data_IF_863206397278
#
_entry.id   IF_863206397278
#
_cell.length_a   1.000
_cell.length_b   1.000
_cell.length_c   1.000
_cell.angle_alpha   90.00
_cell.angle_beta   90.00
_cell.angle_gamma   90.00
#
_symmetry.space_group_name_H-M   'P 1'
#
loop_
_entity.id
_entity.type
_entity.pdbx_description
1 polymer ?
#
# COMPACT_ATOMS: atom_id res chain seq x y z
N UNK A 1 21.45 1.05 -6.96
CA UNK A 1 21.12 1.55 -8.28
C UNK A 1 22.85 1.86 -8.36
N UNK A 2 23.74 1.02 -9.51
CA UNK A 2 24.39 1.32 -10.14
C UNK A 2 24.80 2.39 -11.14
N UNK A 3 25.75 3.14 -10.92
CA UNK A 3 26.01 4.64 -11.56
C UNK A 3 26.26 3.96 -13.41
N UNK A 4 25.43 4.37 -14.41
CA UNK A 4 25.83 3.98 -15.89
C UNK A 4 26.96 4.63 -16.18
N UNK A 5 27.53 4.30 -17.31
CA UNK A 5 28.88 4.54 -18.10
C UNK A 5 28.60 6.87 -18.28
N UNK A 6 27.40 6.81 -18.39
CA UNK A 6 27.06 8.48 -18.79
C UNK A 6 26.80 9.10 -17.42
N UNK A 7 27.00 8.83 -16.12
CA UNK A 7 26.59 9.38 -14.73
C UNK A 7 25.10 10.23 -15.10
N UNK A 8 24.47 9.30 -15.68
CA UNK A 8 23.19 9.84 -15.71
C UNK A 8 21.97 10.33 -14.61
N UNK A 9 21.50 11.39 -14.89
CA UNK A 9 20.37 11.30 -13.87
C UNK A 9 19.70 10.39 -13.33
N UNK A 10 19.25 9.77 -11.94
CA UNK A 10 18.43 9.23 -11.41
C UNK A 10 17.26 9.40 -11.25
N UNK A 11 16.93 10.30 -10.47
CA UNK A 11 15.76 11.15 -10.36
C UNK A 11 15.94 12.88 -9.65
N UNK A 12 15.24 13.58 -9.78
CA UNK A 12 15.38 15.12 -9.68
C UNK A 12 14.33 15.96 -9.39
N UNK A 13 14.31 16.62 -8.68
CA UNK A 13 13.21 17.73 -8.36
C UNK A 13 13.48 19.46 -9.20
N UNK A 14 12.54 19.53 -10.52
CA UNK A 14 12.05 20.60 -11.24
C UNK A 14 10.98 21.86 -10.56
N UNK A 15 11.38 22.96 -10.63
CA UNK A 15 10.51 24.07 -10.10
C UNK A 15 9.75 24.05 -11.39
N UNK A 16 8.20 24.77 -10.86
CA UNK A 16 7.01 24.29 -11.86
C UNK A 16 7.39 25.81 -13.14
N UNK A 17 8.17 26.38 -12.74
CA UNK A 17 9.07 27.25 -13.30
C UNK A 17 9.94 27.27 -14.17
N UNK A 18 10.91 25.78 -14.26
CA UNK A 18 12.12 24.87 -14.52
C UNK A 18 12.69 26.14 -13.74
N UNK A 19 13.46 27.41 -13.11
CA UNK A 19 14.03 28.08 -12.76
C UNK A 19 15.32 27.15 -12.14
N UNK A 20 14.46 26.27 -10.98
CA UNK A 20 15.72 25.36 -10.13
C UNK A 20 15.73 23.93 -10.25
N UNK A 21 16.29 23.11 -10.78
CA UNK A 21 16.33 22.13 -11.15
C UNK A 21 17.55 21.25 -10.53
N UNK A 22 17.03 20.09 -9.49
CA UNK A 22 18.20 19.62 -8.70
C UNK A 22 17.98 17.82 -8.74
N UNK A 23 19.34 17.52 -9.68
CA UNK A 23 19.73 16.46 -9.78
C UNK A 23 20.10 15.12 -9.19
N UNK A 24 19.54 14.51 -8.87
CA UNK A 24 20.29 13.06 -8.35
C UNK A 24 20.49 11.87 -8.80
N UNK A 25 21.97 11.54 -8.39
CA UNK A 25 22.54 10.70 -9.21
C UNK A 25 23.53 9.35 -8.27
N UNK A 26 23.43 8.12 -9.06
CA UNK A 26 23.84 6.80 -8.26
C UNK A 26 25.22 6.92 -7.84
N UNK A 27 25.75 6.35 -6.26
CA UNK A 27 26.58 6.27 -6.11
C UNK A 27 27.43 5.30 -6.24
N UNK A 28 26.96 4.28 -6.22
CA UNK A 28 27.25 2.56 -6.67
C UNK A 28 27.98 2.79 -7.61
N UNK A 29 29.38 2.12 -8.25
CA UNK A 29 30.20 2.21 -9.38
C UNK A 29 30.14 0.96 -9.91
N UNK A 30 29.56 -0.36 -9.48
CA UNK A 30 28.92 -1.64 -9.57
C UNK A 30 27.75 -1.97 -9.13
N UNK A 31 27.14 -2.59 -10.33
CA UNK A 31 25.91 -3.79 -10.03
C UNK A 31 25.93 -4.33 -8.68
N UNK A 32 24.81 -4.82 -8.06
CA UNK A 32 24.58 -5.79 -6.89
C UNK A 32 24.38 -7.11 -7.78
N UNK A 33 25.54 -7.93 -7.42
CA UNK A 33 25.36 -9.47 -7.94
C UNK A 33 24.31 -10.08 -7.52
N UNK A 34 23.48 -10.06 -6.65
CA UNK A 34 21.59 -10.29 -6.32
C UNK A 34 20.71 -9.92 -7.37
N UNK A 35 19.89 -10.49 -7.66
CA UNK A 35 18.94 -9.76 -8.26
C UNK A 35 18.09 -9.08 -7.24
N UNK A 36 17.48 -7.95 -8.27
CA UNK A 36 16.55 -7.30 -6.65
C UNK A 36 15.14 -7.21 -7.71
N UNK A 37 13.98 -7.52 -7.07
CA UNK A 37 12.46 -7.20 -7.10
C UNK A 37 12.01 -5.88 -6.85
N UNK A 38 11.14 -5.08 -6.85
CA UNK A 38 10.68 -3.79 -6.69
C UNK A 38 8.96 -4.14 -6.01
N UNK A 39 8.70 -4.33 -5.53
CA UNK A 39 7.43 -4.74 -5.21
C UNK A 39 6.51 -3.24 -4.70
N UNK A 40 6.05 -2.90 -5.84
CA UNK A 40 4.61 -1.77 -5.13
C UNK A 40 3.19 -1.93 -5.26
N UNK A 41 2.63 -0.82 -4.80
CA UNK A 41 1.03 -1.16 -4.96
C UNK A 41 0.49 0.85 -5.31
N UNK A 42 -1.24 0.60 -5.26
CA UNK A 42 -1.61 1.86 -5.03
C UNK A 42 -1.13 2.80 -3.45
N UNK A 43 -0.72 2.60 -2.48
CA UNK A 43 -0.12 2.94 -1.87
C UNK A 43 1.18 3.67 -1.59
N UNK A 44 2.45 3.42 -2.69
CA UNK A 44 3.65 3.63 -3.30
C UNK A 44 3.52 5.25 -3.78
N UNK A 45 3.69 5.68 -3.28
CA UNK A 45 3.72 7.26 -3.25
C UNK A 45 5.42 8.40 -3.41
N UNK A 46 5.37 9.02 -3.80
CA UNK A 46 6.21 10.07 -3.60
C UNK A 46 7.94 9.42 -3.93
N UNK A 47 8.43 9.25 -2.75
CA UNK A 47 10.17 8.81 -2.39
C UNK A 47 9.98 7.37 -2.97
N UNK A 48 8.63 6.34 -2.41
CA UNK A 48 8.94 5.09 -3.23
C UNK A 48 8.67 4.96 -3.98
N UNK A 49 7.90 6.11 -5.09
CA UNK A 49 7.53 5.95 -6.48
C UNK A 49 9.14 6.07 -7.60
N UNK A 50 9.83 7.57 -7.07
CA UNK A 50 10.89 7.68 -6.77
C UNK A 50 12.19 6.33 -7.45
N UNK A 51 11.78 6.14 -5.95
CA UNK A 51 12.70 4.82 -6.28
C UNK A 51 12.48 3.97 -6.87
N UNK A 52 10.93 3.57 -6.96
CA UNK A 52 10.55 2.40 -8.16
C UNK A 52 11.26 2.66 -9.53
N UNK A 53 10.60 4.26 -9.95
CA UNK A 53 11.60 4.53 -11.52
C UNK A 53 13.07 4.79 -11.34
N UNK A 54 13.89 4.83 -10.28
CA UNK A 54 15.03 4.89 -10.47
C UNK A 54 15.64 2.85 -10.78
N UNK A 55 15.00 2.50 -9.91
CA UNK A 55 15.17 1.22 -10.43
C UNK A 55 15.03 0.60 -11.40
N UNK A 56 13.73 0.67 -11.83
CA UNK A 56 13.46 0.01 -13.65
C UNK A 56 13.92 1.24 -14.56
N UNK A 57 13.99 2.56 -14.32
CA UNK A 57 14.63 3.10 -15.69
C UNK A 57 16.41 3.33 -15.69
N UNK A 58 16.54 3.24 -14.75
CA UNK A 58 18.15 3.60 -14.70
C UNK A 58 18.71 1.89 -14.18
N UNK A 59 18.53 1.08 -13.80
CA UNK A 59 19.02 -0.29 -13.50
C UNK A 59 18.42 -1.58 -14.19
N UNK A 60 17.03 -1.14 -14.88
CA UNK A 60 16.61 -2.07 -15.74
C UNK A 60 15.68 -3.25 -14.50
N UNK A 61 15.44 -2.79 -13.36
CA UNK A 61 14.71 -3.90 -12.20
C UNK A 61 12.88 -3.85 -12.83
N UNK A 62 12.54 -5.07 -13.23
CA UNK A 62 10.87 -5.38 -12.88
C UNK A 62 10.30 -4.80 -11.65
N UNK A 63 9.35 -3.94 -12.16
CA UNK A 63 8.13 -3.07 -11.25
C UNK A 63 6.89 -4.23 -10.74
N UNK A 64 6.66 -4.74 -9.98
CA UNK A 64 5.75 -5.97 -9.74
C UNK A 64 4.04 -5.36 -8.51
N UNK A 65 3.00 -5.96 -9.04
CA UNK A 65 2.19 -5.33 -7.99
C UNK A 65 1.12 -4.87 -8.67
N UNK A 66 0.58 -3.27 -8.20
CA UNK A 66 -0.66 -2.20 -8.36
C UNK A 66 0.17 -1.30 -8.96
N UNK A 67 -0.01 -0.42 -9.79
CA UNK A 67 -0.37 0.66 -10.25
C UNK A 67 -0.20 1.73 -9.26
N UNK A 68 1.07 2.36 -8.83
CA UNK A 68 1.29 3.37 -7.54
C UNK A 68 0.45 4.46 -7.67
N UNK A 69 0.93 5.49 -6.67
CA UNK A 69 -0.64 6.41 -6.00
C UNK A 69 -0.48 7.72 -7.11
N UNK A 70 0.69 7.92 -8.15
CA UNK A 70 0.86 8.82 -8.77
C UNK A 70 1.37 10.40 -8.77
N UNK A 71 1.98 10.70 -7.18
CA UNK A 71 2.22 11.46 -6.55
C UNK A 71 3.54 11.98 -7.44
N UNK A 72 3.09 13.09 -8.51
CA UNK A 72 4.48 13.74 -9.18
C UNK A 72 4.69 15.25 -8.61
N UNK A 73 4.65 15.59 -7.74
CA UNK A 73 4.94 16.97 -7.11
C UNK A 73 5.15 16.65 -5.77
N UNK A 74 6.14 17.56 -5.71
CA UNK A 74 6.81 18.05 -4.10
C UNK A 74 6.74 19.41 -3.88
N UNK A 75 5.99 19.96 -2.50
CA UNK A 75 5.71 20.62 -1.65
C UNK A 75 6.92 21.62 -0.62
N UNK A 76 6.80 22.62 -0.87
CA UNK A 76 7.29 23.38 0.21
C UNK A 76 6.75 24.10 0.95
N UNK A 77 7.61 24.82 2.20
CA UNK A 77 6.54 25.59 3.52
C UNK A 77 7.29 26.72 3.39
N UNK A 78 6.82 28.05 3.54
CA UNK A 78 7.44 28.89 3.66
C UNK A 78 6.58 29.30 5.11
N UNK A 79 7.06 29.98 6.21
CA UNK A 79 6.74 30.51 7.44
C UNK A 79 6.86 31.89 7.12
N UNK A 80 5.54 32.92 7.68
CA UNK A 80 6.10 34.39 7.49
C UNK A 80 4.94 34.91 8.63
N UNK A 81 5.89 35.86 9.05
CA UNK A 81 5.64 36.56 10.54
C UNK A 81 4.30 37.33 10.07
N UNK A 82 2.59 37.10 10.72
CA UNK A 82 1.72 38.18 10.12
C UNK A 82 1.48 39.10 11.24
N UNK A 83 2.02 39.09 12.74
CA UNK A 83 2.23 39.80 13.67
C UNK A 83 3.22 39.57 14.42
N UNK A 84 4.05 40.02 15.19
CA UNK A 84 4.71 39.75 16.29
C UNK A 84 4.23 38.84 17.10
N UNK A 85 3.06 38.32 17.23
CA UNK A 85 2.81 37.12 18.11
C UNK A 85 2.63 35.50 16.89
N UNK A 86 2.22 36.40 15.51
CA UNK A 86 1.53 35.24 14.80
C UNK A 86 2.07 35.04 13.50
N UNK A 87 2.86 33.32 13.77
CA UNK A 87 3.59 33.23 12.38
C UNK A 87 2.22 31.98 11.62
N UNK A 88 2.17 32.48 9.94
CA UNK A 88 1.93 31.30 9.35
C UNK A 88 2.79 30.84 8.77
N UNK A 89 1.83 29.43 8.50
CA UNK A 89 3.06 28.32 7.15
C UNK A 89 2.16 28.12 6.46
N UNK A 90 2.61 28.46 5.18
CA UNK A 90 2.10 28.21 4.11
C UNK A 90 2.79 26.58 3.04
N UNK A 91 2.37 26.06 2.97
CA UNK A 91 2.03 24.80 2.19
C UNK A 91 1.67 25.33 0.89
N UNK A 92 3.00 25.23 -0.46
CA UNK A 92 2.29 25.18 -1.61
C UNK A 92 3.40 24.45 -2.92
N UNK A 93 2.99 23.70 -3.71
CA UNK A 93 3.51 23.16 -4.57
C UNK A 93 4.35 23.50 -5.39
N UNK A 94 5.72 23.23 -5.07
CA UNK A 94 6.78 24.25 -5.33
C UNK A 94 7.49 23.33 -6.97
N UNK A 95 7.45 22.31 -7.04
CA UNK A 95 7.61 21.48 -8.28
C UNK A 95 7.08 20.22 -8.88
N UNK A 96 7.89 19.57 -9.44
CA UNK A 96 7.36 18.18 -9.93
C UNK A 96 8.78 17.61 -9.86
N UNK A 97 8.78 16.31 -8.90
CA UNK A 97 9.67 15.25 -9.60
C UNK A 97 10.18 14.52 -10.82
N UNK A 98 10.65 14.45 -11.24
CA UNK A 98 11.73 13.71 -12.56
C UNK A 98 12.19 12.23 -12.33
N UNK A 99 12.73 11.61 -13.34
CA UNK A 99 13.70 10.62 -13.65
C UNK A 99 14.28 10.18 -14.37
N UNK A 100 15.19 9.84 -15.21
CA UNK A 100 15.53 9.22 -16.34
C UNK A 100 15.71 11.30 -17.01
N UNK A 101 15.33 11.01 -18.46
CA UNK A 101 15.57 12.31 -19.47
C UNK A 101 14.52 13.11 -18.88
N UNK A 102 14.46 13.64 -17.18
CA UNK A 102 13.12 14.84 -16.90
C UNK A 102 11.85 14.01 -17.13
N UNK A 103 11.43 12.89 -17.28
CA UNK A 103 10.41 12.19 -17.12
C UNK A 103 9.89 12.72 -16.10
N UNK A 104 8.33 13.00 -16.19
CA UNK A 104 7.74 13.21 -14.91
C UNK A 104 6.27 12.11 -14.49
N UNK A 105 6.33 11.56 -13.78
CA UNK A 105 5.44 10.45 -13.37
C UNK A 105 3.96 10.66 -13.28
N UNK A 106 3.02 10.16 -14.05
CA UNK A 106 1.42 10.62 -13.76
C UNK A 106 0.79 9.39 -13.92
N UNK A 107 -0.28 9.00 -12.83
CA UNK A 107 -1.18 7.79 -12.58
C UNK A 107 -1.86 7.39 -14.35
N UNK A 108 -2.38 8.76 -15.22
CA UNK A 108 -2.99 8.54 -16.20
C UNK A 108 -2.49 8.75 -17.40
N UNK A 109 -1.14 9.58 -17.32
CA UNK A 109 -0.67 9.82 -18.68
C UNK A 109 0.52 8.97 -18.80
N UNK A 110 1.50 9.01 -17.66
CA UNK A 110 2.25 7.94 -17.40
C UNK A 110 2.80 7.42 -16.68
N UNK A 111 1.91 6.39 -16.15
CA UNK A 111 2.44 5.67 -14.80
C UNK A 111 3.81 4.37 -15.12
N UNK A 112 4.17 4.26 -13.72
CA UNK A 112 5.24 3.35 -14.28
C UNK A 112 4.77 2.18 -14.06
N UNK A 113 5.81 1.47 -15.23
CA UNK A 113 5.35 0.23 -16.30
C UNK A 113 5.34 -0.93 -14.88
N UNK A 114 4.26 -1.22 -14.07
CA UNK A 114 3.98 -2.08 -13.34
C UNK A 114 3.74 -3.63 -13.63
N UNK A 115 4.15 -4.61 -13.53
CA UNK A 115 3.59 -6.17 -14.04
C UNK A 115 2.90 -6.32 -12.91
N UNK A 116 1.57 -6.61 -13.16
CA UNK A 116 0.21 -7.12 -12.57
C UNK A 116 1.00 -8.00 -11.44
N UNK A 117 0.83 -8.26 -9.96
CA UNK A 117 0.81 -9.21 -9.40
C UNK A 117 -0.34 -9.37 -7.99
N UNK A 118 -1.32 -9.88 -8.43
CA UNK A 118 -2.53 -9.63 -7.88
C UNK A 118 -2.83 -9.85 -6.27
N UNK A 119 -2.77 -9.17 -5.37
CA UNK A 119 -3.08 -9.19 -3.84
C UNK A 119 -3.78 -10.76 -3.50
N UNK A 120 -3.94 -11.47 -2.65
CA UNK A 120 -4.56 -12.52 -2.65
C UNK A 120 -4.92 -12.84 -1.17
N UNK A 121 -5.61 -13.72 -0.95
CA UNK A 121 -6.14 -13.96 0.59
C UNK A 121 -5.91 -12.38 1.95
N UNK A 122 -5.87 -13.50 2.88
CA UNK A 122 -5.88 -12.53 4.06
C UNK A 122 -5.21 -10.93 3.74
N UNK A 123 -4.70 -10.90 3.19
CA UNK A 123 -4.19 -9.90 2.86
C UNK A 123 -4.52 -8.60 1.71
N UNK A 124 -5.71 -9.26 1.39
CA UNK A 124 -6.10 -8.48 -0.26
C UNK A 124 -7.51 -7.50 0.53
N UNK A 125 -7.67 -7.69 1.76
CA UNK A 125 -8.39 -6.60 2.35
C UNK A 125 -8.02 -6.02 3.06
N UNK A 126 -8.98 -4.93 3.48
CA UNK A 126 -8.82 -3.46 4.63
C UNK A 126 -8.93 -4.68 6.14
N UNK A 127 -7.83 -4.01 7.34
CA UNK A 127 -8.46 -4.67 8.58
C UNK A 127 -9.75 -4.30 9.31
N UNK A 128 -10.27 -5.55 9.67
CA UNK A 128 -11.77 -5.83 10.54
C UNK A 128 -11.88 -4.73 11.12
N UNK A 129 -13.09 -3.51 11.61
CA UNK A 129 -13.29 -2.61 12.05
C UNK A 129 -14.62 -3.16 13.10
N UNK A 130 -14.81 -2.19 14.06
CA UNK A 130 -16.15 -2.16 15.24
C UNK A 130 -16.27 -0.44 15.04
N UNK A 131 -17.68 -0.64 15.37
CA UNK A 131 -18.85 0.53 15.22
C UNK A 131 -19.55 -0.06 16.75
N UNK A 132 -20.33 -0.93 16.37
CA UNK A 132 -21.47 -1.38 17.14
C UNK A 132 -21.28 -2.78 16.66
N UNK A 133 -22.30 -3.72 18.17
CA UNK A 133 -22.27 -4.90 18.06
C UNK A 133 -23.69 -5.13 16.67
N UNK A 134 -22.85 -5.71 15.58
CA UNK A 134 -23.48 -6.64 14.50
C UNK A 134 -24.28 -8.28 14.80
N UNK A 135 -25.20 -8.38 14.38
CA UNK A 135 -25.97 -9.77 14.49
C UNK A 135 -27.09 -10.26 13.44
N UNK A 136 -27.32 -11.19 13.36
CA UNK A 136 -28.60 -11.49 12.35
C UNK A 136 -29.42 -10.46 11.88
N UNK A 137 -29.49 -10.89 10.43
CA UNK A 137 -30.41 -9.57 9.71
C UNK A 137 -30.03 -8.46 9.66
N UNK A 138 -28.92 -8.12 9.64
CA UNK A 138 -28.30 -6.37 10.15
C UNK A 138 -27.47 -6.28 8.87
N UNK A 139 -27.31 -5.21 8.39
CA UNK A 139 -26.40 -4.45 7.36
C UNK A 139 -25.44 -4.07 7.52
N UNK A 140 -23.89 -4.17 7.66
CA UNK A 140 -23.08 -3.30 7.60
C UNK A 140 -22.11 -3.08 7.03
N UNK A 141 -21.33 -2.07 6.72
CA UNK A 141 -20.02 -1.82 5.82
C UNK A 141 -19.20 -2.60 6.24
N UNK A 142 -18.86 -2.61 7.75
CA UNK A 142 -17.78 -3.48 8.84
C UNK A 142 -17.74 -4.81 8.26
N UNK A 143 -18.97 -5.51 8.08
CA UNK A 143 -18.69 -6.66 7.81
C UNK A 143 -18.24 -7.38 6.44
N UNK A 144 -18.40 -6.48 5.65
CA UNK A 144 -17.67 -6.99 4.17
C UNK A 144 -16.33 -7.69 4.87
N UNK A 145 -15.70 -6.78 5.62
CA UNK A 145 -13.92 -7.40 5.44
C UNK A 145 -13.99 -8.45 6.26
N UNK A 146 -14.69 -9.06 7.48
CA UNK A 146 -15.32 -9.75 8.68
C UNK A 146 -15.37 -11.10 7.65
N UNK A 147 -16.69 -10.91 6.99
CA UNK A 147 -16.82 -12.27 5.67
C UNK A 147 -15.92 -12.36 4.70
N UNK A 148 -15.21 -11.68 4.16
CA UNK A 148 -14.13 -12.18 3.44
C UNK A 148 -12.64 -12.73 4.39
N UNK A 149 -12.83 -12.06 5.98
CA UNK A 149 -11.44 -13.02 6.26
C UNK A 149 -12.53 -14.37 6.88
N UNK A 150 -13.44 -14.67 7.08
CA UNK A 150 -13.88 -16.08 7.71
C UNK A 150 -14.46 -16.85 6.35
N UNK A 151 -14.31 -16.40 5.16
CA UNK A 151 -14.01 -16.92 4.03
C UNK A 151 -12.77 -17.56 3.39
N UNK A 152 -11.71 -16.86 3.66
CA UNK A 152 -10.40 -17.05 3.39
C UNK A 152 -9.44 -17.85 4.85
N UNK A 153 -10.42 -17.36 5.67
CA UNK A 153 -9.46 -18.60 7.18
C UNK A 153 -10.42 -19.80 6.83
N UNK A 154 -11.37 -19.92 6.65
CA UNK A 154 -11.84 -21.70 6.53
C UNK A 154 -12.50 -21.64 5.48
N UNK A 155 -12.16 -21.22 4.39
CA UNK A 155 -12.69 -21.69 2.58
C UNK A 155 -13.48 -21.92 2.97
N UNK A 156 -14.21 -20.69 3.01
CA UNK A 156 -16.19 -20.76 2.67
C UNK A 156 -16.34 -20.25 1.37
N UNK A 157 -17.17 -20.71 0.66
CA UNK A 157 -18.39 -19.13 0.19
C UNK A 157 -19.04 -18.78 0.71
N UNK A 158 -19.29 -17.66 1.87
CA UNK A 158 -20.35 -16.99 2.51
C UNK A 158 -20.55 -15.38 1.78
N UNK A 159 -21.72 -14.74 1.48
CA UNK A 159 -21.67 -13.56 1.41
C UNK A 159 -20.32 -12.46 1.77
N UNK A 160 -20.64 -11.72 0.93
CA UNK A 160 -19.49 -10.16 1.20
C UNK A 160 -19.82 -9.19 0.79
N UNK A 161 -21.45 -9.02 0.98
CA UNK A 161 -21.87 -7.98 0.26
C UNK A 161 -22.24 -6.77 2.21
N UNK A 162 -21.92 -7.50 3.23
CA UNK A 162 -22.31 -6.97 4.35
C UNK A 162 -23.45 -7.21 5.29
N UNK A 163 -24.46 -7.87 4.58
CA UNK A 163 -25.51 -8.51 5.68
C UNK A 163 -25.40 -9.34 6.35
N UNK A 164 -25.92 -9.59 7.71
CA UNK A 164 -25.08 -10.67 8.20
C UNK A 164 -26.73 -11.71 8.02
N UNK A 165 -25.97 -12.99 7.18
CA UNK A 165 -27.27 -13.99 7.02
C UNK A 165 -26.33 -15.29 7.63
N UNK A 166 -27.62 -16.23 8.03
CA UNK A 166 -27.17 -17.68 8.66
C UNK A 166 -25.94 -17.93 8.31
N UNK A 167 -24.97 -17.68 7.06
CA UNK A 167 -23.97 -18.58 6.95
C UNK A 167 -22.79 -17.86 7.57
N UNK A 168 -22.62 -15.80 7.31
CA UNK A 168 -22.31 -15.40 8.46
C UNK A 168 -21.91 -15.78 10.16
N UNK A 169 -23.54 -15.92 10.37
CA UNK A 169 -23.42 -16.48 11.81
C UNK A 169 -22.85 -17.65 12.23
N UNK A 170 -23.05 -18.44 11.69
CA UNK A 170 -22.05 -19.99 11.64
C UNK A 170 -20.72 -20.16 11.87
N UNK A 171 -20.18 -19.21 10.52
CA UNK A 171 -18.72 -18.94 10.49
C UNK A 171 -18.13 -18.34 11.36
N UNK A 172 -19.09 -17.04 11.91
CA UNK A 172 -18.93 -16.41 13.27
C UNK A 172 -18.47 -17.22 14.70
N UNK A 173 -19.85 -17.97 14.63
CA UNK A 173 -19.84 -18.87 15.59
C UNK A 173 -18.25 -19.78 15.69
N UNK A 174 -18.11 -20.40 14.05
CA UNK A 174 -17.16 -21.50 14.24
C UNK A 174 -15.48 -20.57 14.87
N UNK A 175 -15.43 -19.49 14.34
CA UNK A 175 -14.72 -18.04 14.62
C UNK A 175 -14.53 -18.56 16.56
N UNK A 176 -15.22 -17.69 16.76
CA UNK A 176 -15.49 -17.73 18.12
C UNK A 176 -15.21 -19.11 18.92
N UNK A 177 -15.62 -20.20 18.84
CA UNK A 177 -15.16 -21.77 19.12
C UNK A 177 -13.74 -21.29 18.93
N UNK A 178 -12.91 -21.72 17.80
CA UNK A 178 -11.54 -21.51 17.50
C UNK A 178 -10.92 -21.20 18.55
N UNK A 179 -11.47 -19.52 18.80
CA UNK A 179 -10.61 -18.74 19.47
C UNK A 179 -10.75 -18.99 21.02
N UNK A 180 -11.98 -19.75 21.80
CA UNK A 180 -12.23 -19.95 22.85
C UNK A 180 -12.82 -18.59 23.46
N UNK A 181 -13.60 -17.52 22.70
CA UNK A 181 -14.59 -16.86 23.22
C UNK A 181 -16.08 -17.25 23.28
N UNK A 182 -16.99 -16.51 23.52
CA UNK A 182 -18.73 -16.99 23.55
C UNK A 182 -18.95 -17.40 22.05
N UNK A 183 -19.57 -18.39 21.76
CA UNK A 183 -20.29 -18.97 20.71
C UNK A 183 -21.34 -18.22 20.37
N UNK A 184 -21.87 -16.79 20.42
CA UNK A 184 -23.02 -16.05 20.16
C UNK A 184 -23.38 -15.78 19.12
N UNK A 185 -22.29 -15.70 17.90
CA UNK A 185 -22.59 -15.19 16.74
C UNK A 185 -23.08 -13.96 16.50
N UNK A 186 -22.74 -13.15 17.72
CA UNK A 186 -22.66 -11.61 17.79
C UNK A 186 -20.94 -10.56 17.21
N UNK A 187 -21.11 -10.18 16.73
CA UNK A 187 -19.74 -9.21 16.28
C UNK A 187 -19.86 -8.37 17.18
N UNK A 188 -19.08 -8.52 18.23
CA UNK A 188 -19.29 -7.27 18.92
C UNK A 188 -17.39 -6.76 19.28
N UNK A 189 -17.33 -6.30 20.32
CA UNK A 189 -15.46 -5.68 20.40
C UNK A 189 -14.95 -6.71 20.89
N UNK A 190 -15.33 -8.16 21.37
CA UNK A 190 -14.26 -8.99 21.53
C UNK A 190 -14.09 -9.86 20.82
N UNK A 191 -15.29 -10.14 19.92
CA UNK A 191 -15.09 -10.79 18.98
C UNK A 191 -14.30 -10.20 17.42
N UNK A 192 -14.32 -8.59 17.34
CA UNK A 192 -13.20 -8.25 16.28
C UNK A 192 -12.00 -7.83 17.10
N UNK A 193 -11.78 -7.68 18.37
CA UNK A 193 -10.20 -7.71 19.01
C UNK A 193 -9.89 -9.20 18.28
N UNK A 194 -10.36 -10.14 18.76
CA UNK A 194 -9.91 -11.59 18.48
C UNK A 194 -9.43 -11.35 17.27
N UNK A 195 -9.99 -11.38 16.26
CA UNK A 195 -10.19 -11.60 14.92
C UNK A 195 -9.08 -10.14 14.38
N UNK A 196 -8.86 -9.04 14.90
CA UNK A 196 -7.98 -7.94 14.54
C UNK A 196 -6.65 -8.80 14.70
N UNK A 197 -6.46 -9.19 16.17
CA UNK A 197 -4.92 -10.11 17.04
C UNK A 197 -4.43 -11.19 15.45
N UNK A 198 -6.00 -12.07 15.55
CA UNK A 198 -5.76 -13.51 14.68
C UNK A 198 -5.19 -13.06 12.93
N UNK A 199 -5.82 -11.98 12.37
CA UNK A 199 -5.51 -10.89 11.25
C UNK A 199 -4.27 -10.98 11.37
N UNK A 200 -3.79 -9.65 12.36
CA UNK A 200 -2.32 -9.57 12.51
C UNK A 200 -1.51 -10.51 12.66
N UNK A 201 -1.55 -11.48 13.25
CA UNK A 201 -0.70 -12.75 13.28
C UNK A 201 -0.55 -13.26 11.64
N UNK A 202 -1.46 -13.64 10.82
CA UNK A 202 -1.43 -14.04 10.07
C UNK A 202 -0.92 -12.88 8.50
N UNK A 203 -0.67 -11.83 8.71
CA UNK A 203 -0.25 -11.18 8.19
C UNK A 203 1.39 -10.73 8.07
N UNK A 204 1.74 -10.94 9.63
CA UNK A 204 2.96 -10.90 10.26
C UNK A 204 3.74 -11.75 9.36
N UNK A 205 3.50 -13.54 8.74
CA UNK A 205 3.79 -14.36 8.07
C UNK A 205 3.87 -13.70 6.54
N UNK A 206 5.42 -13.37 6.19
CA UNK A 206 5.46 -13.65 4.71
C UNK A 206 5.05 -14.36 3.83
N UNK A 207 4.30 -15.65 4.61
CA UNK A 207 3.85 -17.01 3.91
C UNK A 207 2.90 -16.29 3.22
N UNK A 208 2.02 -15.71 4.06
CA UNK A 208 0.79 -15.21 3.72
C UNK A 208 1.09 -14.58 2.87
N UNK A 209 1.72 -14.09 2.43
CA UNK A 209 1.62 -12.74 1.53
C UNK A 209 1.98 -12.90 0.20
N UNK A 210 1.24 -13.26 -0.79
CA UNK A 210 1.59 -13.95 -2.24
C UNK A 210 2.10 -13.54 -2.93
N UNK A 211 2.10 -12.52 -2.97
CA UNK A 211 2.77 -11.04 -3.83
C UNK A 211 4.63 -11.67 -3.47
N UNK A 212 4.81 -11.22 -2.22
CA UNK A 212 6.39 -11.53 -1.74
C UNK A 212 6.21 -13.48 -1.82
N UNK A 213 5.51 -14.27 -1.72
CA UNK A 213 5.89 -15.41 -2.27
C UNK A 213 6.40 -15.84 -3.83
N UNK A 214 5.21 -15.06 -4.45
CA UNK A 214 5.76 -15.07 -5.77
C UNK A 214 6.78 -14.51 -5.67
N UNK A 215 7.04 -13.91 -5.82
CA UNK A 215 8.67 -12.68 -6.04
C UNK A 215 9.96 -13.82 -5.51
N UNK A 216 9.53 -14.12 -4.30
CA UNK A 216 11.00 -15.15 -3.39
C UNK A 216 11.06 -16.60 -4.54
N UNK A 217 10.25 -16.99 -4.97
CA UNK A 217 10.46 -18.18 -6.04
C UNK A 217 11.84 -17.75 -7.13
N UNK A 218 12.65 -18.91 -7.28
CA UNK A 218 13.65 -18.72 -8.45
C UNK A 218 12.95 -18.42 -9.75
#
# INVERSE_FOLDING_TARGET
VAQDENNSVVFGIRSKDGSDTRNYRALLKEKKTYDIKVLVDSKSASASEMLAAALHYHSGYTLYGENTFGKNIYQSTVTESLTKSIMVSIRYTAGYWHYGNYQIMDKDTNPLPVLPLDKLGILAFENVKYKEDIKLDQVSMELINVQKYLNVLYNLNIREDGYFDQGTEDALKQFQTDKGLTADGIYNLETMHEMFTDYRLHSDNYLNDNQIVHLLKK
#
